data_IF_915392749954
#
_entry.id   IF_915392749954
#
_cell.length_a   1.000
_cell.length_b   1.000
_cell.length_c   1.000
_cell.angle_alpha   90.00
_cell.angle_beta   90.00
_cell.angle_gamma   90.00
#
_symmetry.space_group_name_H-M   'P 1'
#
loop_
_entity.id
_entity.type
_entity.pdbx_description
1 polymer ?
#
# COMPACT_ATOMS: atom_id res chain seq x y z
N UNK A 1 -27.14 40.22 17.26
CA UNK A 1 -26.33 39.97 16.25
C UNK A 1 -25.59 38.93 17.17
N UNK A 2 -25.59 37.58 16.60
CA UNK A 2 -25.26 36.02 16.98
C UNK A 2 -25.19 34.74 16.04
N UNK A 3 -26.21 35.31 14.75
CA UNK A 3 -26.26 34.11 13.92
C UNK A 3 -25.22 33.93 13.18
N UNK A 4 -23.90 35.34 12.73
CA UNK A 4 -23.02 35.29 11.79
C UNK A 4 -21.87 34.01 12.07
N UNK A 5 -21.43 34.26 13.72
CA UNK A 5 -20.53 33.47 14.47
C UNK A 5 -20.96 32.08 13.84
N UNK A 6 -21.85 31.53 14.07
CA UNK A 6 -22.14 30.03 13.76
C UNK A 6 -21.95 29.70 12.94
N UNK A 7 -22.00 30.47 11.15
CA UNK A 7 -21.69 29.90 10.04
C UNK A 7 -20.18 30.10 9.98
N UNK A 8 -19.67 31.34 10.40
CA UNK A 8 -18.25 31.27 10.20
C UNK A 8 -17.46 29.44 11.01
N UNK A 9 -18.22 29.57 12.13
CA UNK A 9 -17.18 28.15 12.70
C UNK A 9 -17.51 27.00 12.22
N UNK A 10 -18.81 26.84 11.71
CA UNK A 10 -18.90 25.91 10.29
C UNK A 10 -18.13 25.21 9.72
N UNK A 11 -18.03 26.68 8.44
CA UNK A 11 -16.72 26.81 7.51
C UNK A 11 -15.72 26.76 7.71
N UNK A 12 -15.06 26.73 9.10
CA UNK A 12 -13.42 26.59 9.85
C UNK A 12 -13.30 25.26 9.99
N UNK A 13 -14.56 24.75 10.38
CA UNK A 13 -14.65 22.87 10.92
C UNK A 13 -14.81 22.24 9.53
N UNK A 14 -15.82 22.79 8.53
CA UNK A 14 -15.50 22.09 7.33
C UNK A 14 -14.47 22.00 6.32
N UNK A 15 -13.74 23.51 6.09
CA UNK A 15 -12.21 23.28 5.82
C UNK A 15 -10.94 22.42 6.48
N UNK A 16 -10.99 22.11 7.85
CA UNK A 16 -10.28 21.46 8.56
C UNK A 16 -10.95 19.76 8.49
N UNK A 17 -11.33 19.58 8.31
CA UNK A 17 -12.06 18.33 7.86
C UNK A 17 -11.69 17.65 6.39
N UNK A 18 -11.79 18.73 5.63
CA UNK A 18 -11.15 18.62 4.74
C UNK A 18 -9.73 18.12 4.16
N UNK A 19 -9.14 18.95 4.50
CA UNK A 19 -7.97 19.30 5.07
C UNK A 19 -7.25 17.49 5.61
N UNK A 20 -7.88 17.71 6.54
CA UNK A 20 -7.78 16.13 7.02
C UNK A 20 -7.81 15.20 6.10
N UNK A 21 -8.97 14.97 5.83
CA UNK A 21 -9.49 13.66 4.87
C UNK A 21 -8.26 13.77 3.85
N UNK A 22 -8.01 14.97 3.06
CA UNK A 22 -7.28 15.13 2.07
C UNK A 22 -5.43 14.25 2.19
N UNK A 23 -5.30 14.50 3.32
CA UNK A 23 -4.05 14.43 4.13
C UNK A 23 -3.90 12.62 3.99
N UNK A 24 -5.12 12.29 4.72
CA UNK A 24 -5.27 10.82 5.10
C UNK A 24 -5.31 10.23 3.95
N UNK A 25 -5.87 10.36 2.63
CA UNK A 25 -5.89 10.03 1.55
C UNK A 25 -4.65 10.39 0.65
N UNK A 26 -3.97 11.11 0.85
CA UNK A 26 -2.78 11.47 0.28
C UNK A 26 -1.68 10.30 1.34
N UNK A 27 -2.01 10.03 2.23
CA UNK A 27 -0.68 9.29 2.73
C UNK A 27 -1.26 7.62 2.45
N UNK A 28 -2.89 7.22 2.86
CA UNK A 28 -2.93 6.08 1.95
C UNK A 28 -2.48 5.85 1.02
N UNK A 29 -2.68 6.59 0.20
CA UNK A 29 -2.24 6.23 -1.49
C UNK A 29 -0.87 5.96 -1.56
N UNK A 30 0.31 6.29 -0.66
CA UNK A 30 1.51 6.04 -0.87
C UNK A 30 2.00 4.84 -0.54
N UNK A 31 1.21 4.08 -0.46
CA UNK A 31 1.87 2.55 -0.92
C UNK A 31 1.81 2.10 -1.93
N UNK A 32 3.17 2.80 -2.40
CA UNK A 32 3.72 2.61 -3.74
C UNK A 32 3.23 0.98 -4.46
N UNK A 33 3.16 0.50 -5.44
CA UNK A 33 3.04 -0.90 -5.88
C UNK A 33 4.59 -1.30 -5.97
N UNK A 34 5.78 -0.65 -5.98
CA UNK A 34 7.08 -1.22 -5.90
C UNK A 34 7.28 -1.53 -4.19
N UNK A 35 6.45 -1.46 -3.03
CA UNK A 35 6.37 -1.96 -2.01
C UNK A 35 5.76 -3.25 -1.92
N UNK A 36 5.58 -3.77 -3.06
CA UNK A 36 4.83 -5.48 -3.39
C UNK A 36 6.20 -5.88 -3.19
N UNK A 37 6.95 -6.92 -2.27
CA UNK A 37 8.13 -7.53 -3.00
C UNK A 37 7.72 -8.58 -3.47
N UNK A 38 6.72 -9.18 -4.37
CA UNK A 38 6.67 -9.90 -5.05
C UNK A 38 6.14 -9.37 -6.70
N UNK A 39 6.41 -7.48 -7.19
CA UNK A 39 6.56 -7.32 -8.02
C UNK A 39 7.76 -6.77 -8.47
N UNK A 40 9.09 -7.07 -7.82
CA UNK A 40 9.90 -7.42 -8.14
C UNK A 40 10.48 -7.77 -9.40
N UNK A 41 11.45 -7.64 -10.63
CA UNK A 41 11.80 -8.20 -11.70
C UNK A 41 12.61 -9.23 -11.14
N UNK A 42 12.74 -9.66 -10.08
CA UNK A 42 13.98 -11.19 -9.87
C UNK A 42 12.69 -11.84 -9.61
N UNK A 43 11.41 -11.40 -8.74
CA UNK A 43 10.47 -12.83 -8.43
C UNK A 43 9.62 -12.97 -9.85
N UNK A 44 9.98 -12.57 -10.94
CA UNK A 44 9.66 -13.46 -12.56
C UNK A 44 7.96 -13.00 -12.54
N UNK A 45 7.67 -13.51 -13.52
CA UNK A 45 6.20 -13.75 -14.20
C UNK A 45 4.86 -14.01 -13.40
N UNK A 46 4.83 -13.94 -11.96
CA UNK A 46 3.92 -14.36 -10.94
C UNK A 46 3.73 -15.23 -10.32
N UNK A 47 3.54 -16.20 -10.82
CA UNK A 47 3.55 -17.74 -9.88
C UNK A 47 4.37 -18.07 -9.57
N UNK A 48 4.71 -17.46 -7.95
CA UNK A 48 5.54 -18.12 -6.89
C UNK A 48 5.04 -19.45 -6.33
N UNK A 49 5.80 -20.22 -5.53
CA UNK A 49 5.83 -21.61 -4.68
C UNK A 49 6.50 -21.21 -3.77
N UNK A 50 6.23 -21.95 -2.31
CA UNK A 50 6.87 -21.91 -1.04
C UNK A 50 7.18 -23.59 -0.56
N UNK A 51 8.67 -24.16 -1.06
CA UNK A 51 8.87 -24.64 -0.19
C UNK A 51 9.52 -24.97 0.90
N UNK A 52 8.55 -25.65 2.16
CA UNK A 52 8.84 -25.39 3.33
C UNK A 52 9.96 -26.85 4.26
N UNK A 53 10.19 -27.47 3.19
CA UNK A 53 10.89 -28.28 3.32
C UNK A 53 12.35 -27.99 3.21
N UNK A 54 12.37 -27.26 2.17
CA UNK A 54 14.12 -26.85 1.39
C UNK A 54 14.27 -25.63 1.94
N UNK A 55 13.35 -24.93 2.43
CA UNK A 55 12.99 -23.16 2.43
C UNK A 55 13.88 -22.71 2.03
N UNK A 56 12.98 -22.66 0.41
CA UNK A 56 13.00 -22.10 -0.84
C UNK A 56 11.69 -21.55 -1.70
N UNK A 57 11.94 -20.50 -1.92
CA UNK A 57 10.90 -19.87 -2.86
C UNK A 57 11.23 -20.25 -4.00
N UNK A 58 9.84 -20.80 -5.42
CA UNK A 58 10.40 -20.87 -6.77
C UNK A 58 9.31 -20.17 -7.75
N UNK A 59 9.76 -20.07 -8.43
CA UNK A 59 8.79 -19.37 -9.56
C UNK A 59 8.55 -20.47 -10.40
N UNK A 60 7.31 -20.73 -10.88
CA UNK A 60 6.53 -21.81 -11.36
C UNK A 60 6.42 -21.98 -12.70
N UNK A 61 6.54 -20.29 -13.45
CA UNK A 61 6.89 -20.10 -14.74
C UNK A 61 8.19 -20.70 -15.82
N UNK A 62 9.72 -20.45 -14.72
CA UNK A 62 10.87 -20.43 -14.78
C UNK A 62 11.74 -21.83 -14.22
N UNK A 63 10.72 -22.51 -13.15
CA UNK A 63 11.09 -23.29 -12.57
C UNK A 63 12.68 -23.10 -11.45
N UNK A 64 12.94 -21.59 -11.27
CA UNK A 64 14.21 -21.48 -10.91
C UNK A 64 14.09 -21.23 -9.00
N UNK A 65 14.63 -21.11 -8.95
CA UNK A 65 14.93 -20.89 -7.31
C UNK A 65 15.08 -19.10 -7.27
N UNK A 66 13.99 -18.28 -6.23
CA UNK A 66 13.90 -16.96 -6.66
C UNK A 66 13.91 -16.58 -4.89
N UNK A 67 14.70 -15.07 -4.85
CA UNK A 67 14.57 -14.73 -3.70
C UNK A 67 13.44 -15.22 -3.14
N UNK A 68 13.16 -15.33 -0.77
CA UNK A 68 12.36 -15.79 -0.24
C UNK A 68 11.25 -14.64 -0.37
N UNK A 69 11.51 -13.39 -0.44
CA UNK A 69 11.11 -11.91 -0.34
C UNK A 69 9.44 -12.09 -1.35
N UNK A 70 9.73 -13.10 -1.95
CA UNK A 70 8.95 -13.25 -3.29
C UNK A 70 7.54 -13.86 -2.73
N UNK A 71 8.06 -14.92 -2.03
CA UNK A 71 6.95 -15.73 -1.37
C UNK A 71 6.48 -15.08 0.21
N UNK A 72 6.97 -13.49 0.30
CA UNK A 72 6.31 -12.96 1.54
C UNK A 72 7.06 -13.74 2.83
N UNK A 73 8.41 -14.40 3.22
CA UNK A 73 9.25 -14.47 3.75
C UNK A 73 10.44 -13.64 4.12
#
# INVERSE_FOLDING_TARGET
MMRSTTRAWRAVQVVLFLLFFAVTVALNLTCKPEDNPAASPECGSGRVSWDAKGQVCRDLADKKIIPNKCCGR
#
